data_IF_218629075736
#
_entry.id   IF_218629075736
#
_cell.length_a   1.000
_cell.length_b   1.000
_cell.length_c   1.000
_cell.angle_alpha   90.00
_cell.angle_beta   90.00
_cell.angle_gamma   90.00
#
_symmetry.space_group_name_H-M   'P 1'
#
loop_
_entity.id
_entity.type
_entity.pdbx_description
1 polymer ?
2 non-polymer ?
3 non-polymer ?
4 water ?
#
# COMPACT_ATOMS: atom_id res chain seq x y z
N UNK A 1 -2.63 -18.26 15.51
CA UNK A 1 -2.98 -18.87 16.83
C UNK A 1 -3.93 -17.98 17.63
N UNK A 2 -4.70 -18.58 18.56
CA UNK A 2 -5.58 -17.74 19.40
C UNK A 2 -4.80 -16.85 20.37
N UNK A 3 -5.42 -15.73 20.77
CA UNK A 3 -4.80 -14.81 21.72
C UNK A 3 -5.92 -14.19 22.59
N UNK A 4 -5.55 -13.55 23.72
CA UNK A 4 -6.61 -13.06 24.62
C UNK A 4 -7.60 -12.12 23.95
N UNK A 5 -8.88 -12.24 24.31
CA UNK A 5 -9.90 -11.38 23.75
C UNK A 5 -9.61 -9.91 24.05
N UNK A 6 -9.22 -9.63 25.30
CA UNK A 6 -8.81 -8.29 25.74
C UNK A 6 -7.39 -8.26 26.30
N UNK A 7 -6.38 -8.08 25.43
CA UNK A 7 -4.98 -8.17 25.86
C UNK A 7 -4.48 -7.02 26.72
N UNK A 8 -5.07 -5.84 26.58
CA UNK A 8 -4.61 -4.70 27.37
C UNK A 8 -3.22 -4.21 26.97
N UNK A 9 -2.69 -3.23 27.71
CA UNK A 9 -1.36 -2.70 27.47
C UNK A 9 -0.92 -1.90 28.69
N UNK A 10 0.23 -1.25 28.59
CA UNK A 10 0.71 -0.40 29.69
C UNK A 10 1.62 0.67 29.13
N UNK A 11 1.89 1.67 29.94
CA UNK A 11 2.54 2.87 29.41
C UNK A 11 4.04 2.66 29.09
N UNK A 12 4.68 1.66 29.68
CA UNK A 12 6.03 1.33 29.29
C UNK A 12 6.00 0.86 27.84
N UNK A 13 5.08 -0.07 27.54
CA UNK A 13 4.92 -0.58 26.17
C UNK A 13 4.51 0.50 25.18
N UNK A 14 3.60 1.38 25.59
CA UNK A 14 3.12 2.43 24.69
C UNK A 14 4.23 3.40 24.32
N UNK A 15 5.14 3.66 25.26
CA UNK A 15 6.24 4.61 25.04
C UNK A 15 7.48 3.95 24.43
N UNK A 16 7.50 2.61 24.40
CA UNK A 16 8.72 1.86 24.08
C UNK A 16 9.25 2.15 22.68
N UNK A 17 10.56 2.41 22.57
CA UNK A 17 11.21 2.68 21.30
C UNK A 17 12.34 1.69 21.09
N UNK A 18 12.40 1.12 19.89
CA UNK A 18 13.57 0.36 19.46
C UNK A 18 14.74 1.32 19.23
N UNK A 19 15.97 0.90 19.57
CA UNK A 19 17.12 1.79 19.40
C UNK A 19 17.54 1.82 17.93
N UNK A 20 16.88 2.72 17.20
CA UNK A 20 17.09 2.86 15.76
C UNK A 20 17.52 4.29 15.48
N UNK A 21 18.45 4.44 14.55
CA UNK A 21 18.93 5.74 14.13
C UNK A 21 17.98 6.26 13.05
N UNK A 22 16.91 6.94 13.48
CA UNK A 22 15.97 7.51 12.52
C UNK A 22 16.54 8.81 11.98
N UNK A 23 16.30 9.04 10.69
CA UNK A 23 16.71 10.31 10.07
C UNK A 23 15.62 10.83 9.15
N UNK A 24 15.70 12.13 8.82
CA UNK A 24 14.81 12.75 7.86
C UNK A 24 15.58 13.05 6.57
N UNK A 25 14.86 13.26 5.49
CA UNK A 25 15.48 13.71 4.24
C UNK A 25 16.29 15.00 4.48
N UNK A 26 15.73 15.92 5.27
CA UNK A 26 16.42 17.18 5.57
C UNK A 26 17.74 16.95 6.29
N UNK A 27 17.74 15.99 7.22
CA UNK A 27 18.96 15.64 7.93
C UNK A 27 20.01 15.04 7.00
N UNK A 28 19.55 14.17 6.10
CA UNK A 28 20.47 13.59 5.11
C UNK A 28 21.07 14.72 4.26
N UNK A 29 20.22 15.61 3.74
CA UNK A 29 20.70 16.69 2.87
C UNK A 29 21.73 17.56 3.63
N UNK A 30 21.43 17.85 4.89
CA UNK A 30 22.34 18.64 5.71
C UNK A 30 23.69 17.95 5.91
N UNK A 31 23.65 16.62 6.08
CA UNK A 31 24.88 15.86 6.30
C UNK A 31 25.79 15.89 5.05
N UNK A 32 25.21 16.24 3.91
CA UNK A 32 25.91 16.31 2.63
C UNK A 32 26.25 17.73 2.18
N UNK A 33 25.91 18.72 3.01
CA UNK A 33 26.11 20.12 2.62
C UNK A 33 27.57 20.36 2.24
N UNK A 34 27.76 21.00 1.08
CA UNK A 34 29.09 21.31 0.57
C UNK A 34 29.75 20.19 -0.21
N UNK A 35 29.22 18.97 -0.13
CA UNK A 35 29.78 17.84 -0.89
C UNK A 35 29.46 18.02 -2.37
N UNK A 36 30.49 17.97 -3.22
CA UNK A 36 30.24 18.11 -4.66
C UNK A 36 29.46 16.93 -5.22
N UNK A 37 28.94 17.05 -6.46
CA UNK A 37 28.21 15.93 -7.07
C UNK A 37 28.91 14.59 -6.96
N UNK A 38 28.10 13.55 -6.74
CA UNK A 38 28.58 12.19 -6.64
C UNK A 38 27.49 11.26 -7.14
N UNK A 39 27.80 9.97 -7.29
CA UNK A 39 26.79 8.98 -7.66
C UNK A 39 26.06 8.46 -6.43
N UNK A 40 24.74 8.37 -6.53
CA UNK A 40 23.94 7.69 -5.50
C UNK A 40 23.01 6.69 -6.17
N UNK A 41 22.45 5.77 -5.39
CA UNK A 41 21.66 4.71 -5.98
C UNK A 41 20.42 4.38 -5.17
N UNK A 42 19.43 3.84 -5.86
CA UNK A 42 18.16 3.43 -5.26
C UNK A 42 17.79 2.03 -5.70
N UNK A 43 17.40 1.20 -4.73
CA UNK A 43 16.59 0.03 -5.05
C UNK A 43 15.26 0.57 -5.63
N UNK A 44 14.52 -0.27 -6.36
CA UNK A 44 13.23 0.17 -6.92
C UNK A 44 12.05 -0.29 -6.06
N UNK A 45 11.87 -1.60 -5.99
CA UNK A 45 10.64 -2.18 -5.42
C UNK A 45 10.56 -1.98 -3.92
N UNK A 46 9.51 -1.28 -3.50
CA UNK A 46 9.29 -0.87 -2.09
C UNK A 46 10.27 0.19 -1.57
N UNK A 47 11.07 0.74 -2.48
CA UNK A 47 11.99 1.83 -2.14
C UNK A 47 11.51 3.12 -2.80
N UNK A 48 11.37 3.07 -4.13
CA UNK A 48 10.82 4.20 -4.90
C UNK A 48 9.41 3.92 -5.47
N UNK A 49 9.11 2.65 -5.75
CA UNK A 49 7.80 2.25 -6.24
C UNK A 49 7.13 1.20 -5.35
N UNK A 50 5.86 1.45 -5.04
CA UNK A 50 5.05 0.35 -4.54
C UNK A 50 4.54 -0.51 -5.69
N UNK A 51 5.37 -1.50 -6.01
CA UNK A 51 5.17 -2.31 -7.23
C UNK A 51 4.48 -3.64 -6.95
N UNK A 52 4.06 -3.86 -5.70
CA UNK A 52 3.25 -5.05 -5.39
C UNK A 52 2.09 -5.36 -6.36
N UNK A 53 1.41 -4.32 -6.91
CA UNK A 53 0.32 -4.63 -7.85
C UNK A 53 0.76 -5.59 -8.96
N UNK A 54 1.87 -5.26 -9.61
CA UNK A 54 2.42 -6.11 -10.67
C UNK A 54 2.94 -7.44 -10.20
N UNK A 55 3.60 -7.45 -9.04
CA UNK A 55 4.10 -8.70 -8.50
C UNK A 55 2.96 -9.62 -8.06
N UNK A 56 1.92 -9.01 -7.48
CA UNK A 56 0.69 -9.70 -7.09
C UNK A 56 0.00 -10.30 -8.31
N UNK A 57 -0.19 -9.47 -9.34
CA UNK A 57 -0.76 -9.95 -10.60
C UNK A 57 0.08 -11.10 -11.17
N UNK A 58 1.40 -10.94 -11.15
CA UNK A 58 2.33 -11.93 -11.69
C UNK A 58 2.19 -13.27 -10.97
N UNK A 59 2.14 -13.22 -9.64
CA UNK A 59 2.05 -14.44 -8.86
C UNK A 59 0.75 -15.17 -9.19
N UNK A 60 -0.37 -14.43 -9.16
CA UNK A 60 -1.69 -15.01 -9.45
C UNK A 60 -1.74 -15.65 -10.84
N UNK A 61 -1.17 -14.94 -11.82
CA UNK A 61 -1.18 -15.36 -13.24
C UNK A 61 -0.27 -16.56 -13.49
N UNK A 62 0.94 -16.52 -12.94
CA UNK A 62 2.01 -17.46 -13.35
C UNK A 62 2.35 -18.57 -12.38
N UNK A 63 2.11 -18.35 -11.09
CA UNK A 63 2.40 -19.36 -10.07
C UNK A 63 1.61 -19.11 -8.78
N UNK A 64 0.28 -19.32 -8.84
CA UNK A 64 -0.57 -18.97 -7.69
C UNK A 64 -0.15 -19.66 -6.39
N UNK A 65 0.50 -20.82 -6.52
CA UNK A 65 0.84 -21.63 -5.35
C UNK A 65 2.32 -21.62 -4.96
N UNK A 66 3.13 -20.78 -5.63
CA UNK A 66 4.58 -20.73 -5.36
C UNK A 66 5.22 -19.40 -5.74
N UNK A 67 6.55 -19.35 -5.62
CA UNK A 67 7.35 -18.19 -6.00
C UNK A 67 8.01 -18.37 -7.36
N UNK A 68 7.57 -19.38 -8.12
CA UNK A 68 8.19 -19.69 -9.42
C UNK A 68 8.07 -18.54 -10.44
N UNK A 69 7.06 -17.69 -10.29
CA UNK A 69 6.89 -16.58 -11.27
C UNK A 69 8.11 -15.70 -11.32
N UNK A 70 8.83 -15.61 -10.20
CA UNK A 70 10.01 -14.75 -10.10
C UNK A 70 11.22 -15.28 -10.87
N UNK A 71 11.12 -16.50 -11.38
CA UNK A 71 12.16 -17.05 -12.24
C UNK A 71 11.61 -17.26 -13.66
N UNK A 72 10.39 -16.77 -13.90
CA UNK A 72 9.70 -16.93 -15.17
C UNK A 72 9.90 -15.75 -16.12
N UNK A 73 10.62 -15.96 -17.24
CA UNK A 73 10.88 -14.89 -18.20
C UNK A 73 9.62 -14.20 -18.70
N UNK A 74 8.53 -14.95 -18.84
CA UNK A 74 7.26 -14.38 -19.29
C UNK A 74 6.72 -13.37 -18.28
N UNK A 75 6.92 -13.64 -16.99
CA UNK A 75 6.53 -12.68 -15.98
C UNK A 75 7.36 -11.40 -16.10
N UNK A 76 8.69 -11.56 -16.14
CA UNK A 76 9.57 -10.38 -16.20
C UNK A 76 9.29 -9.49 -17.41
N UNK A 77 8.99 -10.11 -18.56
CA UNK A 77 8.65 -9.32 -19.73
C UNK A 77 7.40 -8.44 -19.47
N UNK A 78 6.40 -8.99 -18.77
CA UNK A 78 5.23 -8.18 -18.38
C UNK A 78 5.61 -7.12 -17.35
N UNK A 79 6.37 -7.53 -16.35
CA UNK A 79 6.67 -6.63 -15.21
C UNK A 79 7.47 -5.40 -15.64
N UNK A 80 8.37 -5.60 -16.60
CA UNK A 80 9.33 -4.57 -17.00
C UNK A 80 8.90 -3.72 -18.20
N UNK A 81 7.73 -4.04 -18.76
CA UNK A 81 7.26 -3.40 -19.99
C UNK A 81 5.85 -2.82 -19.93
N UNK A 82 5.37 -2.55 -18.72
CA UNK A 82 4.11 -1.85 -18.56
C UNK A 82 3.38 -2.03 -17.25
N UNK A 83 3.67 -3.10 -16.52
CA UNK A 83 2.93 -3.31 -15.25
C UNK A 83 3.25 -2.25 -14.20
N UNK A 84 4.37 -1.54 -14.37
CA UNK A 84 4.68 -0.40 -13.50
C UNK A 84 3.78 0.82 -13.71
N UNK A 85 2.89 0.77 -14.70
CA UNK A 85 1.84 1.80 -14.80
C UNK A 85 0.94 1.76 -13.55
N UNK A 86 0.89 0.60 -12.90
CA UNK A 86 0.11 0.41 -11.67
C UNK A 86 0.94 0.60 -10.42
N UNK A 87 2.25 0.84 -10.56
CA UNK A 87 3.14 0.99 -9.40
C UNK A 87 3.02 2.41 -8.85
N UNK A 88 2.83 2.52 -7.53
CA UNK A 88 2.58 3.83 -6.93
C UNK A 88 3.89 4.43 -6.39
N UNK A 89 4.33 5.57 -6.97
CA UNK A 89 5.55 6.20 -6.47
C UNK A 89 5.48 6.54 -5.00
N UNK A 90 6.60 6.39 -4.31
CA UNK A 90 6.65 6.71 -2.88
C UNK A 90 7.07 8.16 -2.66
N UNK A 91 6.39 8.85 -1.75
CA UNK A 91 6.71 10.25 -1.45
C UNK A 91 8.13 10.41 -0.94
N UNK A 92 8.59 9.46 -0.15
CA UNK A 92 9.97 9.52 0.35
C UNK A 92 10.97 9.58 -0.81
N UNK A 93 10.66 8.85 -1.89
CA UNK A 93 11.50 8.79 -3.06
C UNK A 93 11.45 10.10 -3.86
N UNK A 94 10.24 10.67 -3.98
CA UNK A 94 10.12 11.98 -4.60
C UNK A 94 11.05 12.97 -3.88
N UNK A 95 11.01 12.94 -2.54
CA UNK A 95 11.78 13.88 -1.75
C UNK A 95 13.29 13.62 -1.88
N UNK A 96 13.70 12.36 -1.84
CA UNK A 96 15.13 12.02 -1.96
C UNK A 96 15.65 12.35 -3.36
N UNK A 97 14.87 12.01 -4.37
CA UNK A 97 15.33 12.21 -5.75
C UNK A 97 15.45 13.72 -6.01
N UNK A 98 14.43 14.48 -5.62
CA UNK A 98 14.50 15.94 -5.75
C UNK A 98 15.76 16.48 -5.08
N UNK A 99 16.06 15.96 -3.89
CA UNK A 99 17.20 16.43 -3.11
C UNK A 99 18.51 16.13 -3.82
N UNK A 100 18.62 14.92 -4.35
CA UNK A 100 19.82 14.53 -5.08
C UNK A 100 19.99 15.27 -6.42
N UNK A 101 18.89 15.54 -7.11
CA UNK A 101 18.95 16.40 -8.31
C UNK A 101 19.43 17.82 -7.93
N UNK A 102 18.89 18.36 -6.84
CA UNK A 102 19.32 19.67 -6.30
C UNK A 102 20.85 19.71 -6.13
N UNK A 103 21.40 18.62 -5.60
CA UNK A 103 22.82 18.49 -5.35
C UNK A 103 23.67 18.30 -6.62
N UNK A 104 23.04 17.96 -7.74
CA UNK A 104 23.79 17.63 -8.96
C UNK A 104 24.32 16.19 -8.98
N UNK A 105 23.80 15.35 -8.10
CA UNK A 105 24.20 13.96 -8.05
C UNK A 105 23.71 13.15 -9.26
N UNK A 106 24.49 12.14 -9.63
CA UNK A 106 24.09 11.17 -10.63
C UNK A 106 23.24 10.13 -9.93
N UNK A 107 22.07 9.82 -10.51
CA UNK A 107 21.11 8.90 -9.89
C UNK A 107 21.07 7.57 -10.64
N UNK A 108 21.31 6.48 -9.90
CA UNK A 108 21.25 5.10 -10.40
C UNK A 108 20.11 4.35 -9.71
N UNK A 109 19.48 3.45 -10.45
CA UNK A 109 18.54 2.49 -9.90
C UNK A 109 19.11 1.10 -10.09
N UNK A 110 19.28 0.37 -8.98
CA UNK A 110 19.87 -0.98 -9.01
C UNK A 110 18.87 -1.95 -8.40
N UNK A 111 18.30 -2.78 -9.26
CA UNK A 111 17.19 -3.64 -8.89
C UNK A 111 17.57 -5.12 -9.07
N UNK A 112 17.01 -5.96 -8.20
CA UNK A 112 17.18 -7.39 -8.30
C UNK A 112 16.22 -8.01 -9.30
N UNK A 113 15.38 -7.20 -9.93
CA UNK A 113 14.56 -7.68 -11.04
C UNK A 113 15.47 -8.30 -12.12
N UNK A 114 14.94 -9.30 -12.82
CA UNK A 114 15.69 -9.92 -13.93
C UNK A 114 15.68 -9.03 -15.17
N UNK A 115 16.81 -9.03 -15.92
CA UNK A 115 16.85 -8.29 -17.17
C UNK A 115 15.92 -8.90 -18.23
N UNK A 116 15.39 -8.02 -19.07
CA UNK A 116 14.50 -8.42 -20.15
C UNK A 116 15.01 -7.88 -21.49
N UNK A 117 14.35 -8.28 -22.57
CA UNK A 117 14.76 -7.89 -23.91
C UNK A 117 14.61 -6.39 -24.12
N UNK A 118 13.52 -5.83 -23.57
CA UNK A 118 13.28 -4.38 -23.55
C UNK A 118 12.79 -4.05 -22.14
N UNK A 119 12.83 -2.76 -21.78
CA UNK A 119 12.28 -2.33 -20.50
C UNK A 119 11.82 -0.88 -20.60
N UNK A 120 10.71 -0.59 -19.92
CA UNK A 120 10.14 0.75 -19.90
C UNK A 120 10.20 1.34 -18.49
N UNK A 121 10.85 0.60 -17.58
CA UNK A 121 10.99 1.01 -16.18
C UNK A 121 11.79 2.30 -16.06
N UNK A 122 12.89 2.41 -16.80
CA UNK A 122 13.72 3.63 -16.76
C UNK A 122 12.88 4.87 -17.10
N UNK A 123 12.09 4.78 -18.16
CA UNK A 123 11.20 5.89 -18.56
C UNK A 123 10.15 6.18 -17.48
N UNK A 124 9.54 5.14 -16.93
CA UNK A 124 8.58 5.31 -15.84
C UNK A 124 9.19 6.12 -14.69
N UNK A 125 10.42 5.78 -14.32
CA UNK A 125 11.07 6.46 -13.20
C UNK A 125 11.43 7.91 -13.56
N UNK A 126 12.02 8.12 -14.73
CA UNK A 126 12.40 9.46 -15.17
C UNK A 126 11.16 10.37 -15.21
N UNK A 127 10.07 9.84 -15.74
CA UNK A 127 8.82 10.59 -15.87
C UNK A 127 8.20 10.89 -14.53
N UNK A 128 8.01 9.86 -13.72
CA UNK A 128 7.28 10.02 -12.47
C UNK A 128 8.01 10.88 -11.47
N UNK A 129 9.34 10.82 -11.50
CA UNK A 129 10.17 11.55 -10.54
C UNK A 129 10.83 12.80 -11.12
N UNK A 130 10.48 13.12 -12.37
CA UNK A 130 10.95 14.36 -13.01
C UNK A 130 12.47 14.44 -12.96
N UNK A 131 13.12 13.34 -13.34
CA UNK A 131 14.57 13.30 -13.31
C UNK A 131 15.14 13.83 -14.63
N UNK A 132 15.97 14.89 -14.58
CA UNK A 132 16.56 15.40 -15.83
C UNK A 132 17.47 14.38 -16.50
N UNK A 133 17.65 14.52 -17.81
CA UNK A 133 18.51 13.63 -18.57
C UNK A 133 19.90 13.48 -17.94
N UNK A 134 20.50 14.59 -17.51
CA UNK A 134 21.87 14.54 -17.01
C UNK A 134 22.00 13.72 -15.71
N UNK A 135 20.98 13.75 -14.86
CA UNK A 135 21.02 12.99 -13.61
C UNK A 135 20.60 11.54 -13.76
N UNK A 136 19.80 11.28 -14.79
CA UNK A 136 19.24 9.95 -15.00
C UNK A 136 20.26 8.96 -15.58
N UNK A 137 20.14 7.70 -15.18
CA UNK A 137 20.92 6.61 -15.75
C UNK A 137 19.98 5.43 -15.98
N UNK A 138 20.20 4.65 -17.05
CA UNK A 138 19.33 3.50 -17.29
C UNK A 138 19.34 2.55 -16.09
N UNK A 139 18.17 2.01 -15.77
CA UNK A 139 18.04 1.05 -14.68
C UNK A 139 19.00 -0.13 -14.87
N UNK A 140 19.67 -0.50 -13.80
CA UNK A 140 20.54 -1.66 -13.80
C UNK A 140 19.76 -2.84 -13.25
N UNK A 141 19.49 -3.81 -14.12
CA UNK A 141 18.78 -5.02 -13.74
C UNK A 141 19.78 -6.08 -13.32
N UNK A 142 20.06 -6.12 -12.03
CA UNK A 142 21.13 -6.95 -11.47
C UNK A 142 20.72 -8.40 -11.24
N UNK A 143 19.40 -8.66 -11.22
CA UNK A 143 18.90 -10.02 -11.03
C UNK A 143 19.03 -10.49 -9.60
N UNK A 144 18.65 -11.75 -9.37
CA UNK A 144 18.61 -12.34 -8.04
C UNK A 144 19.22 -13.72 -8.12
N UNK A 145 20.31 -13.94 -7.38
CA UNK A 145 21.02 -15.21 -7.40
C UNK A 145 21.38 -15.58 -5.96
N UNK A 146 20.62 -16.51 -5.35
CA UNK A 146 20.90 -16.94 -3.97
C UNK A 146 22.38 -17.27 -3.77
N UNK A 147 22.94 -16.78 -2.67
CA UNK A 147 24.36 -16.98 -2.37
C UNK A 147 25.26 -15.84 -2.81
N UNK A 148 24.71 -14.91 -3.60
CA UNK A 148 25.46 -13.74 -4.07
C UNK A 148 24.62 -12.48 -3.89
N UNK A 149 25.26 -11.38 -3.50
CA UNK A 149 24.62 -10.07 -3.56
C UNK A 149 24.94 -9.46 -4.92
N UNK A 150 24.00 -9.57 -5.86
CA UNK A 150 24.25 -9.14 -7.23
C UNK A 150 24.42 -7.63 -7.37
N UNK A 151 24.05 -6.89 -6.33
CA UNK A 151 24.11 -5.43 -6.40
C UNK A 151 25.47 -4.87 -6.06
N UNK A 152 26.23 -5.56 -5.21
CA UNK A 152 27.48 -5.00 -4.68
C UNK A 152 28.47 -4.59 -5.76
N UNK A 153 28.67 -5.45 -6.75
CA UNK A 153 29.63 -5.11 -7.80
C UNK A 153 29.19 -3.88 -8.59
N UNK A 154 27.88 -3.74 -8.79
CA UNK A 154 27.33 -2.55 -9.46
C UNK A 154 27.57 -1.26 -8.69
N UNK A 155 27.38 -1.31 -7.38
CA UNK A 155 27.64 -0.14 -6.55
C UNK A 155 29.12 0.24 -6.64
N UNK A 156 30.00 -0.76 -6.65
CA UNK A 156 31.42 -0.50 -6.83
C UNK A 156 31.71 0.10 -8.21
N UNK A 157 31.22 -0.55 -9.26
CA UNK A 157 31.52 -0.12 -10.64
C UNK A 157 31.05 1.31 -10.91
N UNK A 158 29.92 1.68 -10.34
CA UNK A 158 29.34 3.01 -10.57
C UNK A 158 29.79 4.03 -9.52
N UNK A 159 30.67 3.60 -8.62
CA UNK A 159 31.13 4.42 -7.49
C UNK A 159 29.97 5.09 -6.72
N UNK A 160 28.92 4.31 -6.48
CA UNK A 160 27.78 4.78 -5.72
C UNK A 160 28.15 4.92 -4.24
N UNK A 161 27.89 6.11 -3.67
CA UNK A 161 28.36 6.46 -2.32
C UNK A 161 27.29 6.37 -1.24
N UNK A 162 26.03 6.43 -1.69
CA UNK A 162 24.85 6.26 -0.84
C UNK A 162 23.89 5.35 -1.59
N UNK A 163 23.40 4.32 -0.92
CA UNK A 163 22.43 3.43 -1.54
C UNK A 163 21.21 3.30 -0.64
N UNK A 164 20.05 3.62 -1.23
CA UNK A 164 18.76 3.57 -0.54
C UNK A 164 18.03 2.28 -0.86
N UNK A 165 17.50 1.62 0.16
CA UNK A 165 16.72 0.42 -0.13
C UNK A 165 15.93 -0.07 1.05
N UNK A 166 14.95 -0.93 0.78
CA UNK A 166 14.10 -1.47 1.85
C UNK A 166 14.55 -2.82 2.40
N UNK A 167 15.34 -3.55 1.61
CA UNK A 167 15.72 -4.91 2.00
C UNK A 167 17.12 -4.99 2.63
N UNK A 168 17.34 -6.05 3.40
CA UNK A 168 18.61 -6.26 4.06
C UNK A 168 19.76 -6.30 3.05
N UNK A 169 19.56 -6.95 1.89
CA UNK A 169 20.58 -7.01 0.84
C UNK A 169 20.95 -5.64 0.23
N UNK A 170 20.02 -4.68 0.32
CA UNK A 170 20.33 -3.33 -0.12
C UNK A 170 21.36 -2.71 0.83
N UNK A 171 21.13 -2.88 2.12
CA UNK A 171 22.02 -2.31 3.13
C UNK A 171 23.37 -3.00 3.12
N UNK A 172 23.36 -4.32 2.99
CA UNK A 172 24.63 -5.04 3.02
C UNK A 172 25.41 -4.85 1.71
N UNK A 173 24.71 -4.61 0.60
CA UNK A 173 25.41 -4.22 -0.65
C UNK A 173 26.20 -2.92 -0.43
N UNK A 174 25.57 -1.94 0.20
CA UNK A 174 26.25 -0.71 0.53
C UNK A 174 27.44 -0.98 1.45
N UNK A 175 27.22 -1.78 2.49
CA UNK A 175 28.29 -2.17 3.42
C UNK A 175 29.47 -2.83 2.69
N UNK A 176 29.15 -3.67 1.72
CA UNK A 176 30.15 -4.45 0.97
C UNK A 176 31.18 -3.55 0.29
N UNK A 177 30.75 -2.37 -0.15
CA UNK A 177 31.62 -1.47 -0.92
C UNK A 177 32.00 -0.22 -0.13
N UNK A 178 31.61 -0.20 1.15
CA UNK A 178 31.87 0.96 2.01
C UNK A 178 31.04 2.19 1.68
N UNK A 179 29.88 1.98 1.07
CA UNK A 179 28.92 3.07 0.81
C UNK A 179 28.03 3.24 2.03
N UNK A 180 27.29 4.34 2.06
CA UNK A 180 26.35 4.63 3.13
C UNK A 180 25.01 4.02 2.74
N UNK A 181 24.61 2.97 3.45
CA UNK A 181 23.32 2.32 3.17
C UNK A 181 22.26 2.95 4.04
N UNK A 182 21.16 3.39 3.41
CA UNK A 182 20.06 4.05 4.15
C UNK A 182 18.76 3.32 3.87
N UNK A 183 18.05 2.97 4.94
CA UNK A 183 16.87 2.12 4.87
C UNK A 183 15.58 2.91 4.65
N UNK A 184 14.76 2.42 3.73
CA UNK A 184 13.40 2.87 3.54
C UNK A 184 12.46 1.78 4.07
N UNK A 185 11.40 2.17 4.77
CA UNK A 185 10.42 1.20 5.28
C UNK A 185 9.57 0.61 4.17
N UNK A 186 9.51 -0.73 4.09
CA UNK A 186 8.56 -1.40 3.22
C UNK A 186 7.13 -1.27 3.78
N UNK A 187 6.18 -0.88 2.92
CA UNK A 187 4.78 -0.70 3.35
C UNK A 187 4.20 -2.00 3.87
N UNK A 188 3.32 -1.91 4.87
CA UNK A 188 2.74 -3.12 5.47
C UNK A 188 1.74 -3.84 4.57
N UNK A 189 1.26 -3.17 3.51
CA UNK A 189 0.40 -3.81 2.52
C UNK A 189 1.22 -4.33 1.31
N UNK A 190 2.55 -4.24 1.38
CA UNK A 190 3.35 -4.91 0.36
C UNK A 190 3.04 -6.41 0.37
N UNK A 191 3.12 -7.03 -0.81
CA UNK A 191 2.94 -8.48 -0.91
C UNK A 191 4.25 -9.24 -0.67
N UNK A 192 5.33 -8.50 -0.49
CA UNK A 192 6.64 -9.11 -0.21
C UNK A 192 6.81 -9.18 1.31
N UNK A 193 6.62 -10.38 1.84
CA UNK A 193 6.60 -10.60 3.28
C UNK A 193 7.54 -11.76 3.64
N UNK A 194 8.07 -11.77 4.88
CA UNK A 194 7.81 -10.81 5.95
C UNK A 194 8.51 -9.45 5.72
N UNK A 195 8.02 -8.41 6.39
CA UNK A 195 8.70 -7.11 6.38
C UNK A 195 10.10 -7.25 6.98
N UNK A 196 11.11 -6.59 6.37
CA UNK A 196 12.44 -6.64 6.93
C UNK A 196 12.56 -5.90 8.26
N UNK A 197 13.58 -6.23 9.05
CA UNK A 197 13.86 -5.46 10.26
C UNK A 197 14.72 -4.24 9.93
N UNK A 198 14.06 -3.14 9.56
CA UNK A 198 14.75 -1.87 9.32
C UNK A 198 15.57 -1.47 10.54
N UNK A 199 16.85 -1.18 10.32
CA UNK A 199 17.74 -0.78 11.39
C UNK A 199 18.57 -1.91 11.96
N UNK A 200 18.38 -3.13 11.44
CA UNK A 200 19.06 -4.32 12.00
C UNK A 200 20.58 -4.36 11.81
N UNK A 201 21.12 -3.47 10.96
CA UNK A 201 22.58 -3.34 10.78
C UNK A 201 23.13 -2.05 11.40
N UNK A 202 22.30 -1.36 12.19
CA UNK A 202 22.71 -0.09 12.77
C UNK A 202 22.70 1.06 11.76
N UNK A 203 22.08 0.82 10.61
CA UNK A 203 21.99 1.81 9.55
C UNK A 203 20.90 2.85 9.86
N UNK A 204 21.04 4.00 9.21
CA UNK A 204 20.02 5.05 9.25
C UNK A 204 18.74 4.53 8.59
N UNK A 205 17.61 4.86 9.19
CA UNK A 205 16.29 4.52 8.64
C UNK A 205 15.52 5.82 8.48
N UNK A 206 14.97 6.04 7.29
CA UNK A 206 14.22 7.28 7.06
C UNK A 206 12.83 7.22 7.69
N UNK A 207 12.52 8.21 8.50
CA UNK A 207 11.20 8.29 9.12
C UNK A 207 10.08 8.32 8.08
N UNK A 208 8.96 7.68 8.41
CA UNK A 208 7.72 7.83 7.64
C UNK A 208 7.87 7.41 6.18
N UNK A 209 8.80 6.50 5.92
CA UNK A 209 9.20 6.18 4.56
C UNK A 209 8.40 5.02 3.95
N UNK A 210 7.32 4.65 4.61
CA UNK A 210 6.42 3.58 4.11
C UNK A 210 5.48 4.10 3.01
N UNK A 211 5.46 5.42 2.78
CA UNK A 211 4.61 5.98 1.73
C UNK A 211 5.28 7.07 0.93
N UNK B 1 6.30 27.30 13.85
CA UNK B 1 6.43 27.60 12.38
C UNK B 1 7.71 27.00 11.75
N UNK B 2 8.87 27.07 12.45
CA UNK B 2 10.01 26.33 11.91
C UNK B 2 9.78 24.82 12.00
N UNK B 3 10.24 24.09 10.98
CA UNK B 3 10.31 22.64 11.01
C UNK B 3 11.78 22.32 11.28
N UNK B 4 12.15 22.23 12.58
CA UNK B 4 13.58 22.20 12.92
C UNK B 4 14.25 20.96 12.34
N UNK B 5 15.53 21.11 12.00
CA UNK B 5 16.32 20.00 11.50
C UNK B 5 16.28 18.83 12.49
N UNK B 6 16.44 19.16 13.78
CA UNK B 6 16.43 18.17 14.83
C UNK B 6 15.27 18.51 15.77
N UNK B 7 14.08 18.02 15.46
CA UNK B 7 12.93 18.45 16.24
C UNK B 7 12.87 17.87 17.65
N UNK B 8 13.47 16.70 17.84
CA UNK B 8 13.42 16.04 19.14
C UNK B 8 12.03 15.51 19.44
N UNK B 9 11.86 14.96 20.64
CA UNK B 9 10.54 14.49 21.10
C UNK B 9 10.57 14.41 22.61
N UNK B 10 9.47 13.95 23.19
CA UNK B 10 9.39 13.81 24.64
C UNK B 10 8.45 12.66 24.93
N UNK B 11 8.49 12.16 26.16
CA UNK B 11 7.77 10.91 26.46
C UNK B 11 6.24 11.06 26.59
N UNK B 12 5.77 12.28 26.81
CA UNK B 12 4.33 12.54 26.75
C UNK B 12 3.88 12.25 25.33
N UNK B 13 4.60 12.82 24.36
CA UNK B 13 4.27 12.63 22.94
C UNK B 13 4.42 11.16 22.51
N UNK B 14 5.49 10.52 22.95
CA UNK B 14 5.72 9.12 22.59
C UNK B 14 4.59 8.19 23.06
N UNK B 15 4.08 8.44 24.26
CA UNK B 15 3.04 7.59 24.86
C UNK B 15 1.63 8.05 24.49
N UNK B 16 1.52 9.20 23.82
CA UNK B 16 0.21 9.81 23.55
C UNK B 16 -0.70 8.89 22.73
N UNK B 17 -1.94 8.73 23.19
CA UNK B 17 -2.95 7.96 22.49
C UNK B 17 -4.17 8.80 22.14
N UNK B 18 -4.65 8.68 20.90
CA UNK B 18 -5.93 9.30 20.55
C UNK B 18 -7.05 8.48 21.21
N UNK B 19 -8.13 9.15 21.69
CA UNK B 19 -9.24 8.44 22.32
C UNK B 19 -10.11 7.75 21.26
N UNK B 20 -9.68 6.56 20.87
CA UNK B 20 -10.31 5.74 19.82
C UNK B 20 -10.88 4.47 20.43
N UNK B 21 -12.10 4.08 20.01
CA UNK B 21 -12.62 2.78 20.39
C UNK B 21 -12.07 1.70 19.45
N UNK B 22 -10.87 1.22 19.75
CA UNK B 22 -10.25 0.16 18.95
C UNK B 22 -10.89 -1.17 19.26
N UNK B 23 -11.07 -1.98 18.22
CA UNK B 23 -11.58 -3.35 18.39
C UNK B 23 -10.80 -4.31 17.50
N UNK B 24 -10.89 -5.60 17.83
CA UNK B 24 -10.32 -6.65 17.00
C UNK B 24 -11.44 -7.40 16.30
N UNK B 25 -11.07 -8.15 15.27
CA UNK B 25 -12.02 -9.04 14.62
C UNK B 25 -12.59 -10.05 15.65
N UNK B 26 -11.73 -10.58 16.52
CA UNK B 26 -12.19 -11.51 17.56
C UNK B 26 -13.21 -10.88 18.49
N UNK B 27 -13.01 -9.61 18.85
CA UNK B 27 -13.98 -8.92 19.70
C UNK B 27 -15.31 -8.71 18.98
N UNK B 28 -15.25 -8.35 17.71
CA UNK B 28 -16.49 -8.23 16.93
C UNK B 28 -17.20 -9.59 16.88
N UNK B 29 -16.46 -10.64 16.55
CA UNK B 29 -17.05 -11.97 16.50
C UNK B 29 -17.71 -12.31 17.84
N UNK B 30 -17.02 -12.00 18.93
CA UNK B 30 -17.56 -12.29 20.26
C UNK B 30 -18.90 -11.58 20.50
N UNK B 31 -18.98 -10.34 20.02
CA UNK B 31 -20.18 -9.51 20.20
C UNK B 31 -21.40 -10.10 19.47
N UNK B 32 -21.14 -11.00 18.52
CA UNK B 32 -22.18 -11.62 17.70
C UNK B 32 -22.56 -13.04 18.12
N UNK B 33 -21.96 -13.53 19.20
CA UNK B 33 -22.18 -14.91 19.66
C UNK B 33 -23.67 -15.19 19.83
N UNK B 34 -24.13 -16.27 19.20
CA UNK B 34 -25.53 -16.69 19.30
C UNK B 34 -26.48 -15.98 18.34
N UNK B 35 -26.01 -14.95 17.65
CA UNK B 35 -26.84 -14.24 16.67
C UNK B 35 -26.98 -15.07 15.40
N UNK B 36 -28.22 -15.26 14.94
CA UNK B 36 -28.51 -16.01 13.73
C UNK B 36 -27.89 -15.37 12.49
N UNK B 37 -27.75 -16.13 11.38
CA UNK B 37 -27.27 -15.54 10.12
C UNK B 37 -27.97 -14.22 9.76
N UNK B 38 -27.20 -13.29 9.23
CA UNK B 38 -27.71 -11.95 8.93
C UNK B 38 -26.91 -11.38 7.77
N UNK B 39 -27.39 -10.27 7.20
CA UNK B 39 -26.69 -9.59 6.12
C UNK B 39 -25.69 -8.60 6.71
N UNK B 40 -24.48 -8.60 6.15
CA UNK B 40 -23.47 -7.60 6.48
C UNK B 40 -22.91 -7.05 5.18
N UNK B 41 -22.31 -5.86 5.25
CA UNK B 41 -21.85 -5.19 4.05
C UNK B 41 -20.46 -4.60 4.21
N UNK B 42 -19.78 -4.47 3.08
CA UNK B 42 -18.45 -3.86 3.00
C UNK B 42 -18.42 -2.84 1.89
N UNK B 43 -17.84 -1.69 2.18
CA UNK B 43 -17.29 -0.82 1.15
C UNK B 43 -16.19 -1.61 0.43
N UNK B 44 -15.82 -1.21 -0.78
CA UNK B 44 -14.75 -1.91 -1.49
C UNK B 44 -13.39 -1.23 -1.32
N UNK B 45 -13.29 0.00 -1.81
CA UNK B 45 -12.01 0.65 -1.97
C UNK B 45 -11.41 1.10 -0.63
N UNK B 46 -10.21 0.60 -0.36
CA UNK B 46 -9.48 0.79 0.91
C UNK B 46 -10.14 0.13 2.13
N UNK B 47 -11.16 -0.69 1.86
CA UNK B 47 -11.79 -1.47 2.90
C UNK B 47 -11.45 -2.94 2.70
N UNK B 48 -11.72 -3.46 1.51
CA UNK B 48 -11.37 -4.84 1.21
C UNK B 48 -10.28 -4.95 0.15
N UNK B 49 -10.20 -3.94 -0.73
CA UNK B 49 -9.16 -3.88 -1.77
C UNK B 49 -8.37 -2.59 -1.69
N UNK B 50 -7.05 -2.72 -1.68
CA UNK B 50 -6.19 -1.57 -1.96
C UNK B 50 -6.18 -1.44 -3.47
N UNK B 51 -7.10 -0.61 -3.97
CA UNK B 51 -7.33 -0.45 -5.41
C UNK B 51 -6.63 0.77 -5.99
N UNK B 52 -5.85 1.48 -5.16
CA UNK B 52 -5.05 2.63 -5.63
C UNK B 52 -4.22 2.36 -6.90
N UNK B 53 -3.71 1.13 -7.10
CA UNK B 53 -2.98 0.90 -8.36
C UNK B 53 -3.78 1.27 -9.61
N UNK B 54 -5.02 0.79 -9.70
CA UNK B 54 -5.92 1.14 -10.81
C UNK B 54 -6.31 2.61 -10.82
N UNK B 55 -6.60 3.16 -9.65
CA UNK B 55 -6.97 4.57 -9.59
C UNK B 55 -5.79 5.49 -9.97
N UNK B 56 -4.59 5.10 -9.52
CA UNK B 56 -3.35 5.79 -9.91
C UNK B 56 -3.15 5.73 -11.45
N UNK B 57 -3.24 4.53 -12.02
CA UNK B 57 -3.12 4.38 -13.46
C UNK B 57 -4.18 5.21 -14.18
N UNK B 58 -5.42 5.16 -13.67
CA UNK B 58 -6.54 5.89 -14.24
C UNK B 58 -6.28 7.40 -14.27
N UNK B 59 -5.78 7.94 -13.16
CA UNK B 59 -5.52 9.38 -13.10
C UNK B 59 -4.45 9.79 -14.09
N UNK B 60 -3.33 9.05 -14.11
CA UNK B 60 -2.22 9.35 -15.03
C UNK B 60 -2.66 9.27 -16.49
N UNK B 61 -3.42 8.22 -16.78
CA UNK B 61 -3.87 7.92 -18.14
C UNK B 61 -4.94 8.90 -18.63
N UNK B 62 -5.92 9.20 -17.79
CA UNK B 62 -7.13 9.93 -18.20
C UNK B 62 -7.26 11.38 -17.75
N UNK B 63 -6.61 11.76 -16.65
CA UNK B 63 -6.62 13.14 -16.19
C UNK B 63 -5.41 13.48 -15.32
N UNK B 64 -4.20 13.48 -15.92
CA UNK B 64 -3.00 13.70 -15.09
C UNK B 64 -3.01 15.02 -14.31
N UNK B 65 -3.72 16.03 -14.81
CA UNK B 65 -3.77 17.34 -14.16
C UNK B 65 -5.05 17.63 -13.33
N UNK B 66 -5.95 16.65 -13.20
CA UNK B 66 -7.19 16.85 -12.43
C UNK B 66 -7.76 15.55 -11.85
N UNK B 67 -8.99 15.65 -11.31
CA UNK B 67 -9.72 14.51 -10.77
C UNK B 67 -10.82 14.07 -11.74
N UNK B 68 -10.78 14.59 -12.97
CA UNK B 68 -11.81 14.30 -13.94
C UNK B 68 -11.95 12.84 -14.36
N UNK B 69 -10.91 12.04 -14.16
CA UNK B 69 -10.97 10.60 -14.50
C UNK B 69 -12.11 9.90 -13.77
N UNK B 70 -12.47 10.41 -12.60
CA UNK B 70 -13.51 9.81 -11.78
C UNK B 70 -14.91 10.06 -12.34
N UNK B 71 -14.99 10.92 -13.35
CA UNK B 71 -16.23 11.21 -14.05
C UNK B 71 -16.18 10.69 -15.49
N UNK B 72 -15.13 9.94 -15.81
CA UNK B 72 -14.84 9.50 -17.18
C UNK B 72 -15.24 8.02 -17.36
N UNK B 73 -16.31 7.76 -18.16
CA UNK B 73 -16.78 6.39 -18.36
C UNK B 73 -15.72 5.44 -18.90
N UNK B 74 -14.78 5.96 -19.69
CA UNK B 74 -13.66 5.17 -20.21
C UNK B 74 -12.81 4.62 -19.07
N UNK B 75 -12.58 5.45 -18.03
CA UNK B 75 -11.84 4.98 -16.87
C UNK B 75 -12.60 3.87 -16.14
N UNK B 76 -13.85 4.13 -15.80
CA UNK B 76 -14.67 3.15 -15.06
C UNK B 76 -14.77 1.81 -15.77
N UNK B 77 -14.91 1.83 -17.09
CA UNK B 77 -14.91 0.57 -17.83
C UNK B 77 -13.64 -0.24 -17.62
N UNK B 78 -12.48 0.42 -17.57
CA UNK B 78 -11.22 -0.27 -17.28
C UNK B 78 -11.18 -0.72 -15.82
N UNK B 79 -11.55 0.18 -14.92
CA UNK B 79 -11.45 -0.07 -13.47
C UNK B 79 -12.33 -1.23 -13.00
N UNK B 80 -13.51 -1.38 -13.63
CA UNK B 80 -14.51 -2.37 -13.21
C UNK B 80 -14.47 -3.67 -13.99
N UNK B 81 -13.58 -3.76 -14.97
CA UNK B 81 -13.52 -4.94 -15.84
C UNK B 81 -12.12 -5.53 -15.97
N UNK B 82 -11.27 -5.31 -14.99
CA UNK B 82 -10.01 -6.01 -14.94
C UNK B 82 -8.86 -5.36 -14.18
N UNK B 83 -8.90 -4.04 -14.00
CA UNK B 83 -7.80 -3.38 -13.28
C UNK B 83 -7.74 -3.81 -11.81
N UNK B 84 -8.82 -4.38 -11.29
CA UNK B 84 -8.76 -4.94 -9.93
C UNK B 84 -7.87 -6.19 -9.82
N UNK B 85 -7.39 -6.70 -10.95
CA UNK B 85 -6.42 -7.80 -10.90
C UNK B 85 -5.13 -7.30 -10.25
N UNK B 86 -4.97 -5.97 -10.21
CA UNK B 86 -3.79 -5.31 -9.66
C UNK B 86 -4.09 -4.73 -8.28
N UNK B 87 -5.33 -4.89 -7.82
CA UNK B 87 -5.72 -4.43 -6.47
C UNK B 87 -5.25 -5.44 -5.44
N UNK B 88 -4.82 -4.96 -4.28
CA UNK B 88 -4.24 -5.87 -3.28
C UNK B 88 -5.28 -6.12 -2.17
N UNK B 89 -5.75 -7.38 -2.03
CA UNK B 89 -6.72 -7.67 -0.96
C UNK B 89 -6.16 -7.37 0.42
N UNK B 90 -7.01 -6.84 1.29
CA UNK B 90 -6.61 -6.52 2.65
C UNK B 90 -6.82 -7.70 3.60
N UNK B 91 -5.80 -7.98 4.41
CA UNK B 91 -5.87 -9.08 5.38
C UNK B 91 -7.03 -8.89 6.35
N UNK B 92 -7.26 -7.66 6.79
CA UNK B 92 -8.41 -7.43 7.68
C UNK B 92 -9.72 -7.91 7.05
N UNK B 93 -9.85 -7.70 5.74
CA UNK B 93 -11.06 -8.15 5.03
C UNK B 93 -11.13 -9.68 4.91
N UNK B 94 -9.98 -10.33 4.69
CA UNK B 94 -9.94 -11.81 4.68
C UNK B 94 -10.46 -12.33 6.00
N UNK B 95 -10.02 -11.72 7.09
CA UNK B 95 -10.41 -12.19 8.43
C UNK B 95 -11.90 -11.97 8.68
N UNK B 96 -12.37 -10.76 8.37
CA UNK B 96 -13.78 -10.42 8.55
C UNK B 96 -14.70 -11.28 7.70
N UNK B 97 -14.35 -11.42 6.43
CA UNK B 97 -15.20 -12.18 5.52
C UNK B 97 -15.22 -13.66 5.94
N UNK B 98 -14.06 -14.19 6.29
CA UNK B 98 -13.99 -15.57 6.79
C UNK B 98 -14.90 -15.75 8.01
N UNK B 99 -14.81 -14.81 8.94
CA UNK B 99 -15.57 -14.85 10.19
C UNK B 99 -17.07 -14.79 9.92
N UNK B 100 -17.46 -13.91 9.01
CA UNK B 100 -18.87 -13.77 8.65
C UNK B 100 -19.42 -14.97 7.84
N UNK B 101 -18.62 -15.49 6.91
CA UNK B 101 -19.00 -16.70 6.18
C UNK B 101 -19.22 -17.87 7.16
N UNK B 102 -18.33 -17.98 8.13
CA UNK B 102 -18.41 -19.04 9.15
C UNK B 102 -19.71 -18.94 9.93
N UNK B 103 -20.18 -17.71 10.16
CA UNK B 103 -21.45 -17.45 10.82
C UNK B 103 -22.67 -17.78 9.95
N UNK B 104 -22.45 -17.95 8.65
CA UNK B 104 -23.54 -18.16 7.70
C UNK B 104 -24.16 -16.84 7.26
N UNK B 105 -23.47 -15.74 7.52
CA UNK B 105 -23.93 -14.42 7.11
C UNK B 105 -23.86 -14.19 5.60
N UNK B 106 -24.77 -13.35 5.10
CA UNK B 106 -24.76 -12.93 3.70
C UNK B 106 -23.76 -11.79 3.54
N UNK B 107 -22.92 -11.88 2.51
CA UNK B 107 -21.87 -10.89 2.27
C UNK B 107 -22.30 -9.96 1.13
N UNK B 108 -22.44 -8.67 1.45
CA UNK B 108 -22.73 -7.65 0.45
C UNK B 108 -21.56 -6.70 0.30
N UNK B 109 -21.34 -6.24 -0.92
CA UNK B 109 -20.40 -5.15 -1.21
C UNK B 109 -21.20 -4.00 -1.79
N UNK B 110 -21.05 -2.83 -1.19
CA UNK B 110 -21.81 -1.65 -1.63
C UNK B 110 -20.80 -0.55 -1.91
N UNK B 111 -20.67 -0.16 -3.18
CA UNK B 111 -19.62 0.73 -3.60
C UNK B 111 -20.18 2.01 -4.23
N UNK B 112 -19.41 3.09 -4.10
CA UNK B 112 -19.72 4.35 -4.76
C UNK B 112 -19.06 4.49 -6.11
N UNK B 113 -18.33 3.45 -6.55
CA UNK B 113 -17.77 3.43 -7.91
C UNK B 113 -18.90 3.66 -8.92
N UNK B 114 -18.61 4.39 -10.00
CA UNK B 114 -19.63 4.58 -11.04
C UNK B 114 -19.95 3.24 -11.71
N UNK B 115 -21.24 2.99 -12.00
CA UNK B 115 -21.60 1.73 -12.63
C UNK B 115 -21.19 1.67 -14.11
N UNK B 116 -21.01 0.46 -14.61
CA UNK B 116 -20.55 0.23 -15.97
C UNK B 116 -21.48 -0.76 -16.68
N UNK B 117 -21.28 -0.94 -17.99
CA UNK B 117 -22.11 -1.88 -18.76
C UNK B 117 -21.96 -3.32 -18.21
N UNK B 118 -20.72 -3.68 -17.89
CA UNK B 118 -20.39 -4.97 -17.30
C UNK B 118 -19.44 -4.69 -16.13
N UNK B 119 -19.31 -5.65 -15.22
CA UNK B 119 -18.31 -5.54 -14.16
C UNK B 119 -17.79 -6.91 -13.78
N UNK B 120 -16.50 -7.01 -13.51
CA UNK B 120 -15.91 -8.27 -13.10
C UNK B 120 -15.39 -8.20 -11.65
N UNK B 121 -15.74 -7.11 -10.96
CA UNK B 121 -15.36 -6.88 -9.56
C UNK B 121 -15.98 -7.94 -8.63
N UNK B 122 -17.27 -8.24 -8.80
CA UNK B 122 -17.90 -9.29 -8.01
C UNK B 122 -17.11 -10.61 -8.04
N UNK B 123 -16.68 -11.02 -9.24
CA UNK B 123 -15.91 -12.23 -9.38
C UNK B 123 -14.54 -12.11 -8.70
N UNK B 124 -13.87 -10.97 -8.89
CA UNK B 124 -12.58 -10.73 -8.26
C UNK B 124 -12.73 -10.92 -6.74
N UNK B 125 -13.80 -10.37 -6.18
CA UNK B 125 -14.02 -10.42 -4.74
C UNK B 125 -14.32 -11.83 -4.26
N UNK B 126 -15.20 -12.53 -4.97
CA UNK B 126 -15.55 -13.92 -4.60
C UNK B 126 -14.34 -14.84 -4.70
N UNK B 127 -13.55 -14.66 -5.74
CA UNK B 127 -12.35 -15.48 -5.94
C UNK B 127 -11.28 -15.22 -4.89
N UNK B 128 -10.93 -13.96 -4.67
CA UNK B 128 -9.85 -13.62 -3.74
C UNK B 128 -10.21 -13.87 -2.28
N UNK B 129 -11.48 -13.69 -1.94
CA UNK B 129 -11.91 -13.86 -0.56
C UNK B 129 -12.56 -15.21 -0.32
N UNK B 130 -12.57 -16.06 -1.35
CA UNK B 130 -13.06 -17.45 -1.20
C UNK B 130 -14.46 -17.46 -0.65
N UNK B 131 -15.28 -16.57 -1.20
CA UNK B 131 -16.65 -16.43 -0.72
C UNK B 131 -17.51 -17.48 -1.43
N UNK B 132 -18.09 -18.41 -0.64
CA UNK B 132 -18.97 -19.43 -1.24
C UNK B 132 -20.21 -18.83 -1.93
N UNK B 133 -20.68 -19.51 -2.97
CA UNK B 133 -21.86 -19.07 -3.71
C UNK B 133 -23.05 -18.65 -2.84
N UNK B 134 -23.31 -19.41 -1.78
CA UNK B 134 -24.48 -19.18 -0.92
C UNK B 134 -24.35 -17.89 -0.11
N UNK B 135 -23.12 -17.46 0.15
CA UNK B 135 -22.88 -16.22 0.90
C UNK B 135 -22.64 -15.01 0.02
N UNK B 136 -22.29 -15.24 -1.24
CA UNK B 136 -21.90 -14.18 -2.17
C UNK B 136 -23.10 -13.46 -2.79
N UNK B 137 -22.94 -12.16 -2.98
CA UNK B 137 -23.93 -11.32 -3.64
C UNK B 137 -23.25 -10.38 -4.61
N UNK B 138 -23.89 -10.12 -5.77
CA UNK B 138 -23.26 -9.23 -6.75
C UNK B 138 -23.05 -7.83 -6.15
N UNK B 139 -21.95 -7.19 -6.53
CA UNK B 139 -21.64 -5.84 -6.05
C UNK B 139 -22.80 -4.87 -6.34
N UNK B 140 -23.14 -4.07 -5.34
CA UNK B 140 -24.16 -3.04 -5.45
C UNK B 140 -23.47 -1.70 -5.73
N UNK B 141 -23.87 -1.05 -6.82
CA UNK B 141 -23.34 0.27 -7.15
C UNK B 141 -24.34 1.34 -6.71
N UNK B 142 -23.97 2.03 -5.64
CA UNK B 142 -24.86 2.98 -4.98
C UNK B 142 -24.44 4.39 -5.32
N UNK B 143 -25.41 5.30 -5.34
CA UNK B 143 -25.05 6.69 -5.57
C UNK B 143 -26.24 7.58 -5.79
N UNK B 144 -25.96 8.75 -6.36
CA UNK B 144 -26.96 9.79 -6.49
C UNK B 144 -27.39 10.09 -7.93
N UNK B 145 -26.98 9.23 -8.85
CA UNK B 145 -27.38 9.39 -10.26
C UNK B 145 -28.83 8.92 -10.42
N UNK B 146 -29.52 9.43 -11.46
CA UNK B 146 -30.90 8.97 -11.68
C UNK B 146 -31.04 7.45 -11.75
N UNK B 147 -32.04 6.92 -11.06
CA UNK B 147 -32.30 5.49 -11.04
C UNK B 147 -31.46 4.72 -10.02
N UNK B 148 -30.48 5.38 -9.43
CA UNK B 148 -29.68 4.79 -8.35
C UNK B 148 -30.33 5.00 -6.99
N UNK B 149 -29.95 4.14 -6.04
CA UNK B 149 -30.26 4.37 -4.64
C UNK B 149 -28.96 4.65 -3.90
N UNK B 150 -29.06 5.40 -2.80
CA UNK B 150 -27.90 5.72 -1.98
C UNK B 150 -27.41 4.49 -1.22
N UNK B 151 -26.18 4.58 -0.69
CA UNK B 151 -25.66 3.53 0.21
C UNK B 151 -26.64 3.26 1.35
N UNK B 152 -27.14 4.32 1.99
CA UNK B 152 -28.13 4.19 3.07
C UNK B 152 -29.34 3.37 2.65
N UNK B 153 -29.90 3.70 1.49
CA UNK B 153 -31.08 3.01 1.00
C UNK B 153 -30.81 1.52 0.75
N UNK B 154 -29.63 1.22 0.21
CA UNK B 154 -29.27 -0.18 -0.03
C UNK B 154 -29.07 -0.96 1.25
N UNK B 155 -28.45 -0.32 2.24
CA UNK B 155 -28.27 -0.98 3.54
C UNK B 155 -29.63 -1.31 4.15
N UNK B 156 -30.57 -0.37 4.03
CA UNK B 156 -31.94 -0.59 4.47
C UNK B 156 -32.59 -1.74 3.70
N UNK B 157 -32.50 -1.67 2.37
CA UNK B 157 -33.11 -2.66 1.49
C UNK B 157 -32.63 -4.09 1.75
N UNK B 158 -31.33 -4.25 1.97
CA UNK B 158 -30.73 -5.57 2.14
C UNK B 158 -30.68 -6.00 3.60
N UNK B 159 -31.24 -5.16 4.48
CA UNK B 159 -31.24 -5.42 5.93
C UNK B 159 -29.85 -5.67 6.46
N UNK B 160 -28.89 -4.89 5.94
CA UNK B 160 -27.49 -4.99 6.36
C UNK B 160 -27.35 -4.42 7.78
N UNK B 161 -26.83 -5.25 8.69
CA UNK B 161 -26.80 -4.94 10.13
C UNK B 161 -25.49 -4.32 10.58
N UNK B 162 -24.41 -4.62 9.85
CA UNK B 162 -23.06 -4.12 10.12
C UNK B 162 -22.48 -3.71 8.78
N UNK B 163 -21.89 -2.53 8.72
CA UNK B 163 -21.26 -2.06 7.48
C UNK B 163 -19.84 -1.62 7.76
N UNK B 164 -18.90 -2.20 7.03
CA UNK B 164 -17.46 -1.90 7.20
C UNK B 164 -17.00 -0.93 6.12
N UNK B 165 -16.24 0.08 6.51
CA UNK B 165 -15.80 1.06 5.52
C UNK B 165 -14.68 1.92 6.06
N UNK B 166 -13.92 2.52 5.16
CA UNK B 166 -12.83 3.42 5.56
C UNK B 166 -13.19 4.92 5.58
N UNK B 167 -14.25 5.30 4.86
CA UNK B 167 -14.59 6.73 4.76
C UNK B 167 -15.70 7.15 5.72
N UNK B 168 -15.75 8.44 6.02
CA UNK B 168 -16.80 8.97 6.88
C UNK B 168 -18.18 8.57 6.38
N UNK B 169 -18.40 8.69 5.07
CA UNK B 169 -19.70 8.39 4.47
C UNK B 169 -20.14 6.95 4.64
N UNK B 170 -19.19 6.03 4.83
CA UNK B 170 -19.54 4.63 5.10
C UNK B 170 -20.15 4.51 6.48
N UNK B 171 -19.55 5.22 7.44
CA UNK B 171 -20.02 5.18 8.82
C UNK B 171 -21.38 5.89 8.94
N UNK B 172 -21.51 7.06 8.35
CA UNK B 172 -22.77 7.81 8.46
C UNK B 172 -23.92 7.09 7.74
N UNK B 173 -23.62 6.40 6.64
CA UNK B 173 -24.65 5.64 5.93
C UNK B 173 -25.23 4.55 6.83
N UNK B 174 -24.36 3.85 7.54
CA UNK B 174 -24.79 2.82 8.47
C UNK B 174 -25.64 3.44 9.56
N UNK B 175 -25.17 4.54 10.12
CA UNK B 175 -25.82 5.12 11.28
C UNK B 175 -27.17 5.72 10.91
N UNK B 176 -27.30 6.30 9.72
CA UNK B 176 -28.57 6.84 9.24
C UNK B 176 -29.70 5.82 9.24
N UNK B 177 -29.37 4.54 9.09
CA UNK B 177 -30.39 3.47 9.04
C UNK B 177 -30.36 2.54 10.26
N UNK B 178 -29.58 2.95 11.26
CA UNK B 178 -29.48 2.21 12.53
C UNK B 178 -28.59 0.97 12.49
N UNK B 179 -27.77 0.87 11.45
CA UNK B 179 -26.78 -0.21 11.35
C UNK B 179 -25.51 0.14 12.13
N UNK B 180 -24.71 -0.89 12.41
CA UNK B 180 -23.45 -0.75 13.11
C UNK B 180 -22.36 -0.45 12.09
N UNK B 181 -21.87 0.79 12.09
CA UNK B 181 -20.79 1.18 11.20
C UNK B 181 -19.46 0.94 11.90
N UNK B 182 -18.58 0.19 11.24
CA UNK B 182 -17.27 -0.15 11.79
C UNK B 182 -16.20 0.28 10.81
N UNK B 183 -15.21 1.02 11.32
CA UNK B 183 -14.22 1.69 10.51
C UNK B 183 -12.97 0.82 10.25
N UNK B 184 -12.50 0.84 9.01
CA UNK B 184 -11.23 0.22 8.63
C UNK B 184 -10.26 1.35 8.27
N UNK B 185 -8.99 1.22 8.67
CA UNK B 185 -7.99 2.24 8.36
C UNK B 185 -7.61 2.24 6.87
N UNK B 186 -7.58 3.43 6.28
CA UNK B 186 -7.05 3.58 4.90
C UNK B 186 -5.52 3.55 4.95
N UNK B 187 -4.90 2.76 4.08
CA UNK B 187 -3.43 2.68 4.05
C UNK B 187 -2.81 4.04 3.69
N UNK B 188 -1.64 4.33 4.29
CA UNK B 188 -0.99 5.64 4.09
C UNK B 188 -0.43 5.82 2.68
N UNK B 189 -0.27 4.72 1.95
CA UNK B 189 0.15 4.79 0.54
C UNK B 189 -1.03 4.79 -0.44
N UNK B 190 -2.26 4.85 0.09
CA UNK B 190 -3.41 5.07 -0.78
C UNK B 190 -3.24 6.38 -1.54
N UNK B 191 -3.72 6.43 -2.77
CA UNK B 191 -3.72 7.69 -3.49
C UNK B 191 -4.94 8.56 -3.19
N UNK B 192 -5.87 8.03 -2.39
CA UNK B 192 -7.06 8.79 -2.03
C UNK B 192 -6.74 9.54 -0.74
N UNK B 193 -6.45 10.83 -0.89
CA UNK B 193 -5.99 11.65 0.22
C UNK B 193 -6.85 12.91 0.36
N UNK B 194 -6.91 13.49 1.57
CA UNK B 194 -6.23 13.07 2.81
C UNK B 194 -6.86 11.82 3.42
N UNK B 195 -6.09 11.16 4.28
CA UNK B 195 -6.61 10.02 5.02
C UNK B 195 -7.75 10.50 5.92
N UNK B 196 -8.82 9.70 6.03
CA UNK B 196 -9.87 10.03 6.99
C UNK B 196 -9.41 9.96 8.44
N UNK B 197 -10.13 10.64 9.32
CA UNK B 197 -9.92 10.45 10.75
C UNK B 197 -10.78 9.31 11.23
N UNK B 198 -10.22 8.11 11.18
CA UNK B 198 -10.89 6.91 11.69
C UNK B 198 -11.27 7.12 13.15
N UNK B 199 -12.55 6.92 13.48
CA UNK B 199 -13.04 7.14 14.85
C UNK B 199 -13.68 8.51 15.06
N UNK B 200 -13.81 9.30 13.98
CA UNK B 200 -14.33 10.68 14.04
C UNK B 200 -15.78 10.80 14.55
N UNK B 201 -16.51 9.70 14.55
CA UNK B 201 -17.90 9.72 15.04
C UNK B 201 -18.06 8.87 16.30
N UNK B 202 -16.94 8.49 16.90
CA UNK B 202 -16.95 7.61 18.09
C UNK B 202 -17.23 6.15 17.77
N UNK B 203 -17.17 5.82 16.48
CA UNK B 203 -17.39 4.45 16.03
C UNK B 203 -16.21 3.52 16.36
N UNK B 204 -16.49 2.22 16.34
CA UNK B 204 -15.44 1.21 16.46
C UNK B 204 -14.48 1.29 15.30
N UNK B 205 -13.18 1.15 15.57
CA UNK B 205 -12.16 1.12 14.50
C UNK B 205 -11.37 -0.16 14.65
N UNK B 206 -11.21 -0.92 13.56
CA UNK B 206 -10.50 -2.20 13.68
C UNK B 206 -8.98 -1.97 13.75
N UNK B 207 -8.35 -2.55 14.77
CA UNK B 207 -6.90 -2.44 14.88
C UNK B 207 -6.17 -2.99 13.66
N UNK B 208 -5.08 -2.34 13.29
CA UNK B 208 -4.12 -2.88 12.30
C UNK B 208 -4.74 -3.14 10.94
N UNK B 209 -5.77 -2.36 10.63
CA UNK B 209 -6.62 -2.65 9.46
C UNK B 209 -6.15 -1.93 8.20
N UNK B 210 -4.94 -1.38 8.23
CA UNK B 210 -4.35 -0.71 7.06
C UNK B 210 -3.80 -1.72 6.04
N UNK B 211 -3.75 -3.00 6.41
CA UNK B 211 -3.25 -4.04 5.50
C UNK B 211 -4.06 -5.33 5.55
#
# INVERSE_FOLDING_TARGET
SPSPLNPGTNVARLAEQAPIHWVSVAQIENSLAGRPPMAVGFDIDDTVLFSSPGFWRGKKTFSPESEDYLKNPVFWEKMNNGWDEFSIPKEVARQLIDMHVRRGDAIFFVTGRSPTKTETVSKTLADNFHIPATNMNPVIFAGDKPGQNTKSQWLQDKNIRIFYGDSDNDITAARDVGARGIRILRASNSTYKPLPQAGAFGEEVIVNSEY
SPSPLNPGTNVARLAEQAPIHWVSVAQIENSLAGRPPMAVGFDIDDTVLFSSPGFWRGKKTFSPESEDYLKNPVFWEKMNNGWDEFSIPKEVARQLIDMHVRRGDAIFFVTGRSPTKTETVSKTLADNFHIPATNMNPVIFAGDKPGQNTKSQWLQDKNIRIFYGDSDNDITAARDVGARGIRILRASNSTYKPLPQAGAFGEEVIVNSEY
#
